data_IF_150926553630
#
_entry.id   IF_150926553630
#
_cell.length_a   1.000
_cell.length_b   1.000
_cell.length_c   1.000
_cell.angle_alpha   90.00
_cell.angle_beta   90.00
_cell.angle_gamma   90.00
#
_symmetry.space_group_name_H-M   'P 1'
#
loop_
_entity.id
_entity.type
_entity.pdbx_description
1 polymer ?
#
# COMPACT_ATOMS: atom_id res chain seq x y z
N UNK A 1 -18.43 -3.61 -24.76
CA UNK A 1 -17.00 -4.66 -25.35
C UNK A 1 -16.05 -4.49 -24.32
N UNK A 2 -15.45 -3.01 -24.11
CA UNK A 2 -14.51 -2.36 -23.32
C UNK A 2 -14.87 -3.18 -21.71
N UNK A 3 -15.77 -2.84 -21.08
CA UNK A 3 -15.93 -3.36 -19.48
C UNK A 3 -16.21 -4.84 -19.61
N UNK A 4 -16.22 -5.47 -20.41
CA UNK A 4 -16.72 -6.64 -20.62
C UNK A 4 -14.70 -7.26 -20.67
N UNK A 5 -14.55 -6.60 -21.49
CA UNK A 5 -12.86 -7.11 -21.57
C UNK A 5 -12.11 -6.57 -20.32
N UNK A 6 -11.90 -5.61 -19.75
CA UNK A 6 -11.75 -5.45 -18.49
C UNK A 6 -11.82 -6.45 -17.36
N UNK A 7 -13.26 -6.66 -17.47
CA UNK A 7 -13.63 -7.62 -16.55
C UNK A 7 -13.15 -9.23 -16.77
N UNK A 8 -12.77 -9.48 -17.88
CA UNK A 8 -12.36 -10.90 -18.35
C UNK A 8 -10.77 -11.09 -17.75
N UNK A 9 -10.10 -9.48 -17.96
CA UNK A 9 -9.09 -9.62 -17.61
C UNK A 9 -8.60 -9.56 -15.89
N UNK A 10 -9.67 -8.55 -15.42
CA UNK A 10 -9.84 -8.82 -13.76
C UNK A 10 -9.48 -10.03 -13.13
N UNK A 11 -10.73 -10.64 -13.89
CA UNK A 11 -11.25 -12.39 -13.34
C UNK A 11 -10.14 -13.45 -13.79
N UNK A 12 -9.11 -13.08 -14.92
CA UNK A 12 -8.41 -14.06 -15.05
C UNK A 12 -6.89 -13.60 -14.62
N UNK A 13 -6.25 -12.51 -14.90
CA UNK A 13 -5.19 -11.71 -14.69
C UNK A 13 -4.70 -11.34 -13.17
N UNK A 14 -5.89 -10.37 -13.35
CA UNK A 14 -5.47 -9.19 -12.00
C UNK A 14 -5.86 -10.26 -10.59
N UNK A 15 -7.01 -10.31 -10.67
CA UNK A 15 -6.91 -11.13 -9.52
C UNK A 15 -6.06 -12.58 -9.05
N UNK A 16 -5.71 -13.02 -10.26
CA UNK A 16 -4.93 -13.91 -10.31
C UNK A 16 -3.80 -14.00 -9.63
N UNK A 17 -3.36 -12.72 -10.06
CA UNK A 17 -1.99 -11.80 -9.58
C UNK A 17 -1.61 -12.23 -8.17
N UNK A 18 -2.58 -11.42 -7.40
CA UNK A 18 -2.85 -11.29 -6.04
C UNK A 18 -2.83 -12.65 -5.61
N UNK A 19 -3.70 -13.73 -5.81
CA UNK A 19 -4.30 -14.85 -5.12
C UNK A 19 -2.69 -15.82 -5.16
N UNK A 20 -2.19 -15.69 -6.54
CA UNK A 20 -0.39 -16.95 -6.48
C UNK A 20 -0.06 -16.28 -5.32
N UNK A 21 0.26 -15.04 -4.69
CA UNK A 21 1.22 -14.36 -3.87
C UNK A 21 0.44 -14.60 -2.90
N UNK A 22 -0.86 -14.22 -2.64
CA UNK A 22 -1.43 -14.66 -0.98
C UNK A 22 -1.15 -15.39 -0.35
N UNK A 23 -1.46 -17.18 -1.42
CA UNK A 23 -1.58 -18.32 -0.87
C UNK A 23 -3.00 -18.93 -0.71
N UNK A 24 -2.93 -19.61 0.67
CA UNK A 24 -4.51 -19.57 1.62
C UNK A 24 -5.20 -18.69 2.17
N UNK A 25 -4.30 -17.27 2.05
CA UNK A 25 -5.23 -16.10 2.66
C UNK A 25 -5.32 -15.25 1.55
N UNK A 26 -6.44 -15.52 0.75
CA UNK A 26 -7.52 -14.36 -0.11
C UNK A 26 -8.74 -14.60 0.09
N UNK A 27 -9.61 -13.23 -0.51
CA UNK A 27 -11.02 -13.32 -0.82
C UNK A 27 -11.04 -14.05 -1.92
N UNK A 28 -11.77 -15.25 -1.54
CA UNK A 28 -12.85 -16.31 -3.27
C UNK A 28 -13.29 -14.80 -4.25
N UNK A 29 -12.48 -15.03 -5.25
CA UNK A 29 -13.10 -13.91 -6.15
C UNK A 29 -14.83 -14.11 -6.34
N UNK A 30 -15.28 -15.14 -6.39
CA UNK A 30 -16.94 -15.51 -6.20
C UNK A 30 -17.55 -14.21 -5.26
N UNK A 31 -17.01 -14.50 -3.96
CA UNK A 31 -17.59 -13.52 -2.75
C UNK A 31 -17.00 -12.05 -2.89
N UNK A 32 -16.09 -11.96 -3.15
CA UNK A 32 -15.34 -10.45 -3.84
C UNK A 32 -16.57 -9.95 -4.94
N UNK A 33 -17.02 -10.59 -5.78
CA UNK A 33 -17.90 -10.23 -7.17
C UNK A 33 -19.25 -9.98 -6.35
N UNK A 34 -19.74 -10.89 -6.01
CA UNK A 34 -20.87 -10.55 -5.33
C UNK A 34 -21.01 -9.49 -3.89
N UNK A 35 -20.22 -8.76 -3.45
CA UNK A 35 -20.06 -7.79 -3.15
C UNK A 35 -20.16 -6.73 -4.03
N UNK A 36 -19.13 -6.40 -5.24
CA UNK A 36 -18.70 -5.66 -5.98
C UNK A 36 -20.55 -5.61 -7.10
N UNK A 37 -21.17 -6.45 -7.26
CA UNK A 37 -22.13 -6.76 -8.07
C UNK A 37 -23.15 -5.42 -7.38
N UNK A 38 -23.26 -6.31 -6.09
CA UNK A 38 -23.82 -4.98 -5.33
C UNK A 38 -23.63 -3.23 -4.64
N UNK A 39 -22.69 -3.40 -5.13
CA UNK A 39 -21.73 -1.91 -4.66
C UNK A 39 -21.18 -1.39 -6.01
N UNK A 40 -22.01 -0.63 -7.15
CA UNK A 40 -21.33 -0.08 -8.06
C UNK A 40 -20.38 0.76 -8.50
N UNK A 41 -19.92 1.44 -7.35
CA UNK A 41 -18.51 1.94 -7.34
C UNK A 41 -17.53 0.82 -6.98
N UNK A 42 -17.61 0.34 -6.35
CA UNK A 42 -16.47 -1.52 -5.82
C UNK A 42 -16.17 -1.45 -7.38
N UNK A 43 -17.66 -2.20 -7.87
CA UNK A 43 -16.89 -2.55 -9.66
C UNK A 43 -16.21 -1.78 -10.27
N UNK A 44 -17.04 -0.88 -10.70
CA UNK A 44 -15.89 0.37 -11.15
C UNK A 44 -14.65 0.49 -10.45
N UNK A 45 -14.15 0.80 -9.46
CA UNK A 45 -12.74 0.47 -8.89
C UNK A 45 -11.82 -0.64 -9.15
N UNK A 46 -12.61 -1.69 -9.20
CA UNK A 46 -12.11 -2.70 -9.97
C UNK A 46 -11.38 -3.34 -11.13
N UNK A 47 -12.37 -2.81 -12.06
CA UNK A 47 -12.33 -2.65 -13.47
C UNK A 47 -11.42 -1.74 -13.45
N UNK A 48 -11.12 -0.25 -13.16
CA UNK A 48 -10.16 0.50 -12.66
C UNK A 48 -8.84 -0.08 -12.48
N UNK A 49 -8.48 -0.77 -11.86
CA UNK A 49 -7.30 -1.94 -11.30
C UNK A 49 -7.35 -2.27 -12.27
N UNK A 50 -7.72 -3.36 -12.80
CA UNK A 50 -7.56 -4.47 -13.70
C UNK A 50 -7.24 -3.54 -15.27
N UNK A 51 -7.91 -1.90 -15.72
CA UNK A 51 -7.24 -1.18 -16.37
C UNK A 51 -5.38 -0.82 -16.73
N UNK A 52 -5.38 -0.21 -15.01
CA UNK A 52 -4.01 -0.43 -14.49
C UNK A 52 -2.89 -1.93 -14.85
N UNK A 53 -3.54 -2.24 -14.41
CA UNK A 53 -2.61 -3.73 -14.55
C UNK A 53 -2.17 -4.09 -15.93
N UNK A 54 -3.61 -3.95 -16.98
CA UNK A 54 -3.02 -3.68 -18.57
C UNK A 54 -2.38 -2.52 -19.18
N UNK A 55 -2.57 -2.08 -18.50
CA UNK A 55 -1.33 -0.50 -19.09
C UNK A 55 0.27 -0.89 -18.61
N UNK A 56 0.51 -1.74 -17.71
CA UNK A 56 1.67 -2.17 -17.08
C UNK A 56 2.20 -3.48 -17.87
N UNK A 57 1.65 -4.55 -19.08
CA UNK A 57 1.95 -5.10 -20.00
C UNK A 57 1.61 -4.86 -21.43
N UNK A 58 1.64 -3.93 -21.50
CA UNK A 58 1.29 -3.25 -23.22
C UNK A 58 1.82 -2.06 -23.48
N UNK A 59 3.05 -1.24 -23.47
CA UNK A 59 3.45 0.23 -23.18
C UNK A 59 2.88 0.75 -24.50
N UNK A 60 2.38 -0.31 -25.92
CA UNK A 60 1.86 0.78 -26.78
C UNK A 60 0.19 1.13 -26.35
N UNK A 61 -0.78 0.17 -25.74
CA UNK A 61 -2.03 0.70 -25.35
C UNK A 61 -2.08 1.55 -23.63
N UNK A 62 -0.26 1.23 -23.30
CA UNK A 62 -0.79 2.12 -21.71
C UNK A 62 -1.65 3.36 -21.47
N UNK A 63 -1.00 4.28 -22.28
CA UNK A 63 -1.75 5.65 -22.37
C UNK A 63 -3.65 5.16 -22.64
N UNK A 64 -3.81 4.67 -23.60
CA UNK A 64 -5.45 4.17 -23.43
C UNK A 64 -5.70 3.41 -22.10
N UNK A 65 -5.05 2.43 -21.50
CA UNK A 65 -5.70 2.04 -20.47
C UNK A 65 -5.46 2.64 -18.68
N UNK A 66 -4.41 4.04 -19.01
CA UNK A 66 -4.72 4.67 -17.69
C UNK A 66 -5.85 5.74 -17.70
N UNK A 67 -6.06 6.08 -19.14
CA UNK A 67 -7.21 7.00 -19.34
C UNK A 67 -9.14 6.65 -18.97
N UNK A 68 -8.64 4.89 -18.82
CA UNK A 68 -10.06 4.42 -19.25
C UNK A 68 -9.61 3.71 -17.29
N UNK A 69 -8.45 3.39 -16.49
CA UNK A 69 -8.61 3.30 -15.59
C UNK A 69 -8.90 4.97 -14.51
N UNK A 70 -8.43 6.43 -15.39
CA UNK A 70 -9.14 7.67 -14.57
C UNK A 70 -10.38 7.82 -14.51
N UNK A 71 -11.02 7.83 -16.05
CA UNK A 71 -12.55 7.74 -16.29
C UNK A 71 -13.29 6.49 -15.44
N UNK A 72 -13.13 5.09 -14.73
CA UNK A 72 -13.30 3.95 -13.98
C UNK A 72 -13.59 4.74 -12.22
N UNK A 73 -12.30 5.74 -12.37
CA UNK A 73 -12.32 5.39 -10.71
C UNK A 73 -13.10 7.27 -10.39
N UNK A 74 -13.01 8.01 -11.63
CA UNK A 74 -14.04 9.06 -11.17
C UNK A 74 -15.42 8.74 -10.92
N UNK A 75 -15.62 7.85 -12.27
CA UNK A 75 -17.44 7.67 -12.16
C UNK A 75 -17.10 6.86 -10.43
N UNK A 76 -16.58 6.30 -10.26
CA UNK A 76 -16.78 5.14 -8.82
C UNK A 76 -16.58 6.24 -7.71
N UNK A 77 -16.07 6.94 -7.51
CA UNK A 77 -15.66 8.36 -6.66
C UNK A 77 -17.06 9.14 -6.71
N UNK A 78 -17.80 9.44 -8.19
CA UNK A 78 -18.66 10.13 -8.11
C UNK A 78 -20.56 9.02 -7.83
N UNK A 79 -20.33 8.10 -8.21
CA UNK A 79 -21.44 7.07 -7.62
C UNK A 79 -21.47 7.06 -5.98
N UNK A 80 -20.00 7.25 -5.32
CA UNK A 80 -19.92 6.71 -3.61
C UNK A 80 -20.33 8.27 -2.76
N UNK A 81 -20.19 9.30 -3.64
CA UNK A 81 -20.25 11.05 -3.16
C UNK A 81 -21.76 11.12 -3.76
N UNK A 82 -22.55 10.49 -4.61
CA UNK A 82 -24.12 10.68 -5.21
C UNK A 82 -24.57 10.01 -3.44
N UNK A 83 -23.94 8.60 -2.96
CA UNK A 83 -24.97 7.97 -2.55
C UNK A 83 -24.82 8.04 -0.85
N UNK A 84 -23.56 8.78 -0.70
CA UNK A 84 -23.43 9.10 0.50
C UNK A 84 -23.95 7.94 1.41
N UNK A 85 -23.37 6.82 1.25
CA UNK A 85 -24.08 5.81 2.40
C UNK A 85 -23.34 5.82 3.69
N UNK A 86 -24.22 5.13 4.73
CA UNK A 86 -23.76 5.26 6.04
C UNK A 86 -23.13 3.86 6.23
N UNK A 87 -22.22 4.07 7.46
CA UNK A 87 -21.68 2.53 7.11
C UNK A 87 -22.47 1.68 8.41
N UNK A 88 -22.90 0.58 7.56
CA UNK A 88 -23.45 -0.60 8.54
C UNK A 88 -23.00 -1.89 8.07
N UNK A 89 -24.26 -3.09 8.39
CA UNK A 89 -23.71 -4.25 8.34
C UNK A 89 -23.81 -4.41 7.03
N UNK A 90 -24.38 -3.63 5.65
CA UNK A 90 -25.17 -3.77 4.24
C UNK A 90 -23.27 -3.24 3.47
N UNK A 91 -23.32 -1.76 3.85
CA UNK A 91 -22.27 -1.38 3.35
C UNK A 91 -20.74 -0.96 3.77
N UNK A 92 -20.66 -1.94 5.15
CA UNK A 92 -19.13 -1.66 5.71
C UNK A 92 -18.02 -2.51 4.47
N UNK A 93 -18.56 -3.80 4.44
CA UNK A 93 -17.46 -4.43 3.24
C UNK A 93 -17.33 -3.83 2.39
N UNK A 94 -18.32 -3.31 1.46
CA UNK A 94 -18.06 -2.97 -0.23
C UNK A 94 -17.58 -1.64 0.21
N UNK A 95 -17.55 -0.66 1.55
CA UNK A 95 -17.19 0.38 1.39
C UNK A 95 -15.45 0.01 1.73
N UNK A 96 -15.15 -0.82 2.84
CA UNK A 96 -13.49 -1.35 2.86
C UNK A 96 -13.10 -1.73 1.54
N UNK A 97 -13.32 -2.72 0.71
CA UNK A 97 -13.09 -3.30 -0.49
C UNK A 97 -12.91 -1.57 -1.35
N UNK A 98 -14.00 -1.20 -1.43
CA UNK A 98 -13.74 -0.05 -2.57
C UNK A 98 -12.27 0.80 -2.11
N UNK A 99 -12.32 1.13 -0.79
CA UNK A 99 -11.32 1.59 -0.33
C UNK A 99 -9.88 1.30 -0.58
N UNK A 100 -9.81 -0.17 -0.16
CA UNK A 100 -8.67 -0.79 -0.40
C UNK A 100 -7.79 -1.08 -2.13
N UNK A 101 -9.25 -1.09 -2.74
CA UNK A 101 -8.60 -1.14 -4.08
C UNK A 101 -8.41 0.04 -4.37
N UNK A 102 -8.97 1.46 -4.26
CA UNK A 102 -8.38 2.87 -4.59
C UNK A 102 -6.94 2.98 -3.88
N UNK A 103 -6.91 2.66 -2.68
CA UNK A 103 -5.14 2.38 -1.57
C UNK A 103 -4.59 2.31 -3.06
N UNK A 104 -4.57 0.72 -3.33
CA UNK A 104 -3.62 0.21 -3.94
C UNK A 104 -4.38 1.16 -5.75
N UNK A 105 -5.09 1.18 -6.26
CA UNK A 105 -4.73 2.19 -7.41
C UNK A 105 -3.94 3.17 -7.32
N UNK A 106 -3.90 4.09 -6.21
CA UNK A 106 -3.19 5.95 -5.61
C UNK A 106 -1.71 4.84 -5.74
N UNK A 107 -1.42 3.41 -5.22
CA UNK A 107 -0.16 3.25 -4.60
C UNK A 107 0.71 2.67 -6.42
N UNK A 108 0.07 2.23 -7.42
CA UNK A 108 0.21 1.80 -9.07
C UNK A 108 0.34 3.50 -9.20
N UNK A 109 -0.12 4.33 -9.24
CA UNK A 109 -0.27 5.45 -9.83
C UNK A 109 0.83 6.36 -9.50
N UNK A 110 1.55 6.34 -8.35
CA UNK A 110 2.38 6.70 -7.64
C UNK A 110 3.76 6.03 -7.75
N UNK A 111 3.83 4.46 -7.94
CA UNK A 111 5.06 4.32 -8.07
C UNK A 111 5.79 3.73 -9.63
N UNK A 112 4.70 3.36 -10.67
CA UNK A 112 4.84 3.14 -12.12
C UNK A 112 4.67 3.95 -12.95
N UNK A 113 3.29 4.84 -12.65
CA UNK A 113 3.49 6.47 -13.71
C UNK A 113 4.23 7.60 -12.97
N UNK A 114 4.69 7.54 -11.73
CA UNK A 114 5.56 8.08 -10.99
C UNK A 114 5.70 9.37 -12.21
N UNK A 115 5.96 10.73 -10.92
CA UNK A 115 6.50 11.98 -10.88
C UNK A 115 8.06 11.46 -10.80
N UNK A 116 8.66 12.15 -11.74
CA UNK A 116 10.30 12.07 -11.21
C UNK A 116 11.00 12.99 -10.43
N UNK A 117 10.41 14.24 -10.07
CA UNK A 117 10.51 14.73 -9.09
C UNK A 117 10.24 14.89 -7.38
N UNK A 118 10.76 15.03 -6.50
CA UNK A 118 11.02 14.78 -5.12
C UNK A 118 9.26 14.91 -4.45
N UNK A 119 9.19 16.19 -4.67
CA UNK A 119 7.80 17.14 -4.01
C UNK A 119 7.06 16.60 -4.39
N UNK A 120 6.37 16.36 -6.01
CA UNK A 120 5.33 15.83 -6.75
C UNK A 120 5.03 14.39 -6.22
N UNK A 121 6.11 13.77 -6.37
CA UNK A 121 5.90 12.59 -5.54
C UNK A 121 5.50 12.36 -4.25
N UNK A 122 6.35 13.07 -3.41
CA UNK A 122 5.68 12.78 -1.89
C UNK A 122 4.57 13.67 -1.66
N UNK A 123 3.72 14.08 -2.24
CA UNK A 123 2.77 14.43 -2.47
C UNK A 123 1.44 13.84 -2.66
N UNK A 124 1.52 12.64 -3.65
CA UNK A 124 1.09 11.76 -4.19
C UNK A 124 1.25 10.26 -3.29
N UNK A 125 2.40 10.55 -3.09
CA UNK A 125 2.78 9.40 -1.53
C UNK A 125 1.61 9.35 -0.15
N UNK A 126 1.56 10.79 0.13
CA UNK A 126 1.10 11.08 1.18
C UNK A 126 -0.27 11.20 1.36
N UNK A 127 -0.76 11.59 0.13
CA UNK A 127 -1.96 11.59 -0.36
C UNK A 127 -2.59 9.49 -0.17
N UNK A 128 -1.96 8.89 -1.18
CA UNK A 128 -2.09 7.99 -1.13
C UNK A 128 -2.32 6.90 0.88
N UNK A 129 -1.59 7.07 1.65
CA UNK A 129 -1.24 7.41 3.15
C UNK A 129 -2.57 7.56 3.40
N UNK A 130 -2.59 9.32 3.57
CA UNK A 130 -4.05 9.99 3.78
C UNK A 130 -5.71 8.59 3.74
N UNK A 131 -5.79 8.64 2.22
CA UNK A 131 -6.58 7.38 1.85
C UNK A 131 -6.93 6.42 2.99
N UNK A 132 -6.11 5.53 3.11
CA UNK A 132 -6.07 4.48 4.32
C UNK A 132 -6.57 4.49 5.12
N UNK A 133 -6.06 5.93 6.27
CA UNK A 133 -6.46 6.68 7.27
C UNK A 133 -7.09 6.89 7.44
N UNK A 134 -7.75 7.40 6.52
CA UNK A 134 -9.96 7.82 6.03
C UNK A 134 -10.30 6.55 6.20
N UNK A 135 -9.93 5.59 5.73
CA UNK A 135 -10.97 4.26 5.81
C UNK A 135 -11.13 3.48 7.32
N UNK A 136 -9.54 3.54 7.88
CA UNK A 136 -9.68 3.00 8.99
C UNK A 136 -10.70 3.85 10.41
N UNK A 137 -10.73 5.15 10.42
CA UNK A 137 -10.78 5.73 10.65
C UNK A 137 -12.75 6.10 10.91
N UNK A 138 -13.65 5.39 9.18
CA UNK A 138 -14.62 5.66 9.24
C UNK A 138 -15.11 3.83 9.50
N UNK A 139 -14.46 2.56 9.00
CA UNK A 139 -14.47 1.45 9.94
C UNK A 139 -14.27 1.35 11.06
N UNK A 140 -13.99 2.06 11.81
CA UNK A 140 -13.61 1.70 13.48
C UNK A 140 -14.48 1.56 13.80
N UNK A 141 -15.99 1.72 14.04
CA UNK A 141 -17.03 1.87 14.96
C UNK A 141 -17.58 0.16 14.21
N UNK A 142 -17.13 -0.11 13.20
CA UNK A 142 -17.22 -1.38 12.48
C UNK A 142 -16.75 -2.38 12.17
N UNK A 143 -15.67 -2.67 13.07
CA UNK A 143 -14.36 -3.21 12.63
C UNK A 143 -14.64 -4.99 13.07
N UNK A 144 -16.01 -5.10 14.27
CA UNK A 144 -16.71 -6.69 14.68
C UNK A 144 -17.18 -6.91 13.01
N UNK A 145 -18.05 -6.07 12.50
CA UNK A 145 -18.69 -6.39 10.95
C UNK A 145 -17.69 -7.23 9.89
N UNK A 146 -16.46 -6.16 10.14
CA UNK A 146 -15.29 -6.60 8.92
C UNK A 146 -14.71 -7.98 9.74
N UNK A 147 -14.01 -8.21 10.76
CA UNK A 147 -13.94 -9.40 11.06
C UNK A 147 -14.61 -10.66 10.83
N UNK A 148 -16.03 -10.90 11.10
CA UNK A 148 -16.83 -11.68 10.93
C UNK A 148 -17.18 -11.86 9.44
N UNK A 149 -16.97 -10.57 8.41
CA UNK A 149 -17.03 -10.77 7.30
C UNK A 149 -16.14 -11.84 6.02
N UNK A 150 -16.17 -11.84 4.82
CA UNK A 150 -15.07 -11.80 3.99
C UNK A 150 -13.76 -11.98 4.16
N UNK A 151 -13.90 -10.45 4.79
CA UNK A 151 -12.62 -10.18 5.05
C UNK A 151 -11.44 -10.97 5.94
N UNK A 152 -12.64 -11.55 6.88
CA UNK A 152 -11.91 -12.24 8.34
C UNK A 152 -11.06 -13.17 8.06
N UNK A 153 -10.06 -13.68 6.78
CA UNK A 153 -8.96 -14.01 7.01
C UNK A 153 -8.24 -13.24 6.95
N UNK A 154 -7.81 -11.86 5.66
CA UNK A 154 -6.94 -10.95 5.57
C UNK A 154 -6.93 -9.87 7.18
N UNK A 155 -7.58 -9.72 7.68
CA UNK A 155 -7.73 -9.11 8.81
C UNK A 155 -7.23 -9.63 10.04
N UNK A 156 -7.40 -11.02 9.85
CA UNK A 156 -6.67 -12.03 10.94
C UNK A 156 -5.13 -12.18 10.50
N UNK A 157 -4.91 -11.79 9.15
CA UNK A 157 -3.39 -11.94 8.81
C UNK A 157 -2.84 -10.59 8.94
N UNK A 158 -3.55 -9.29 9.01
CA UNK A 158 -2.97 -8.37 8.93
C UNK A 158 -2.78 -8.25 10.78
N UNK A 159 -3.19 -9.23 11.73
CA UNK A 159 -3.20 -8.13 13.28
C UNK A 159 -2.19 -9.55 13.66
N UNK A 160 -1.99 -10.44 12.81
CA UNK A 160 -0.77 -11.46 13.00
C UNK A 160 0.57 -10.55 12.70
N UNK A 161 0.85 -9.53 11.87
CA UNK A 161 2.28 -9.09 11.49
C UNK A 161 2.18 -7.26 12.14
N UNK A 162 1.28 -7.44 13.24
CA UNK A 162 1.34 -6.74 14.53
C UNK A 162 2.04 -7.16 15.67
N UNK A 163 2.85 -7.97 15.99
CA UNK A 163 3.66 -8.10 17.51
C UNK A 163 3.95 -6.82 18.24
N UNK A 164 3.17 -6.26 18.92
CA UNK A 164 3.79 -4.90 19.37
C UNK A 164 4.83 -5.72 20.50
N UNK A 165 6.09 -4.94 20.57
CA UNK A 165 6.64 -5.42 21.71
C UNK A 165 7.87 -7.16 21.61
N UNK A 166 8.31 -6.99 20.02
CA UNK A 166 8.97 -7.82 19.54
C UNK A 166 10.43 -7.54 19.44
N UNK A 167 11.75 -7.42 19.91
CA UNK A 167 12.90 -6.77 19.60
C UNK A 167 13.00 -6.84 18.21
N UNK A 168 13.86 -5.47 18.08
CA UNK A 168 14.37 -5.80 17.02
C UNK A 168 15.05 -6.46 16.20
N UNK A 169 14.99 -6.97 15.44
CA UNK A 169 15.97 -7.37 14.46
C UNK A 169 17.19 -6.54 13.84
N UNK A 170 18.78 -7.30 13.45
CA UNK A 170 19.72 -6.60 12.89
C UNK A 170 19.11 -5.38 12.21
N UNK A 171 17.92 -5.64 10.77
CA UNK A 171 17.83 -4.48 10.00
C UNK A 171 17.59 -3.39 10.16
N UNK A 172 16.44 -3.21 11.60
CA UNK A 172 15.70 -2.13 12.15
C UNK A 172 16.40 -1.25 13.48
N UNK A 173 17.21 -2.34 13.91
CA UNK A 173 18.40 -1.24 14.74
C UNK A 173 19.22 -0.27 14.81
N UNK A 174 19.36 -0.23 13.88
CA UNK A 174 20.16 1.15 13.53
C UNK A 174 18.96 2.28 13.46
N UNK A 175 17.27 2.07 12.94
CA UNK A 175 16.69 3.30 12.99
C UNK A 175 16.03 3.54 14.33
N UNK A 176 16.00 2.29 14.94
CA UNK A 176 16.05 2.76 16.65
C UNK A 176 17.36 3.99 16.85
N UNK A 177 18.81 3.88 17.05
CA UNK A 177 19.85 4.70 17.21
C UNK A 177 19.18 6.09 16.62
N UNK A 178 18.63 5.90 15.54
CA UNK A 178 18.54 7.02 14.52
C UNK A 178 17.79 7.67 15.75
N UNK A 179 16.63 7.28 15.60
CA UNK A 179 15.73 8.27 16.26
C UNK A 179 16.03 8.71 18.03
N UNK A 180 16.18 7.87 18.47
CA UNK A 180 16.53 8.18 19.72
C UNK A 180 17.85 9.03 19.97
N UNK A 181 18.78 9.88 18.49
CA UNK A 181 19.35 10.16 18.93
C UNK A 181 18.95 11.71 18.50
N UNK A 182 17.74 11.80 17.85
CA UNK A 182 16.67 13.13 17.25
C UNK A 182 16.40 14.08 18.61
N UNK A 183 17.10 15.23 17.28
CA UNK A 183 15.79 16.29 17.88
C UNK A 183 14.36 16.15 17.66
N UNK A 184 13.98 15.83 18.28
CA UNK A 184 12.03 15.71 17.56
C UNK A 184 11.20 15.34 19.12
N UNK A 185 10.21 16.11 18.57
CA UNK A 185 9.29 15.90 19.91
C UNK A 185 9.32 14.51 19.91
N UNK A 186 8.68 14.90 21.41
CA UNK A 186 8.45 13.00 21.75
C UNK A 186 7.50 12.31 20.86
N UNK A 187 6.47 13.16 21.08
CA UNK A 187 5.10 12.19 19.84
C UNK A 187 5.42 12.00 18.73
N UNK A 188 6.55 12.41 17.67
CA UNK A 188 7.07 12.34 16.53
C UNK A 188 7.88 11.02 16.91
N UNK A 189 8.54 11.17 18.22
CA UNK A 189 9.79 9.84 18.34
C UNK A 189 9.04 8.68 18.14
N UNK A 190 8.05 8.69 18.75
CA UNK A 190 6.51 7.56 19.22
C UNK A 190 6.35 7.13 18.00
N UNK A 191 5.94 8.16 17.29
CA UNK A 191 4.84 7.93 15.56
C UNK A 191 6.23 7.38 15.09
N UNK A 192 7.36 7.63 14.87
CA UNK A 192 8.48 7.07 14.35
C UNK A 192 8.44 5.22 14.87
N UNK A 193 8.91 5.37 15.92
CA UNK A 193 8.94 4.08 17.33
C UNK A 193 7.98 3.19 16.30
N UNK A 194 6.90 3.20 16.32
CA UNK A 194 5.69 2.39 15.46
C UNK A 194 5.88 1.92 13.82
N UNK A 195 6.29 3.09 13.30
CA UNK A 195 6.17 2.98 12.18
C UNK A 195 7.65 1.65 11.77
N UNK A 196 9.03 1.84 12.31
CA UNK A 196 9.82 1.12 12.80
C UNK A 196 9.15 -0.14 13.38
N UNK A 197 8.84 -0.56 14.31
CA UNK A 197 8.28 -1.42 14.95
C UNK A 197 7.34 -2.33 13.89
N UNK A 198 6.58 -1.31 12.78
CA UNK A 198 5.54 -2.34 12.07
C UNK A 198 6.50 -2.68 10.83
N UNK A 199 7.60 -1.74 10.71
CA UNK A 199 8.23 -2.01 9.27
C UNK A 199 9.32 -3.39 9.81
N UNK A 200 9.85 -3.58 10.75
CA UNK A 200 10.77 -5.05 11.50
C UNK A 200 9.80 -6.49 11.23
N UNK A 201 8.54 -6.19 11.39
CA UNK A 201 7.65 -7.02 11.82
C UNK A 201 7.11 -7.55 9.97
N UNK A 202 7.72 -6.59 9.15
CA UNK A 202 7.25 -6.89 7.81
C UNK A 202 8.47 -7.39 7.50
N UNK A 203 9.80 -7.12 7.39
CA UNK A 203 11.24 -7.68 7.28
C UNK A 203 10.78 -9.43 8.29
N UNK A 204 10.55 -9.73 9.06
CA UNK A 204 10.44 -10.52 10.17
C UNK A 204 9.82 -11.88 9.27
N UNK A 205 8.91 -11.48 8.56
CA UNK A 205 7.72 -12.00 7.71
C UNK A 205 8.08 -13.19 6.58
N UNK A 206 9.21 -12.71 6.20
CA UNK A 206 9.67 -13.05 5.02
C UNK A 206 10.36 -14.65 5.26
N UNK A 207 10.08 -15.60 4.86
CA UNK A 207 10.26 -17.05 5.10
C UNK A 207 11.66 -17.37 4.89
N UNK A 208 12.50 -18.07 6.46
CA UNK A 208 13.92 -18.28 6.10
C UNK A 208 13.60 -19.72 5.09
N UNK A 209 14.51 -19.43 3.98
CA UNK A 209 14.56 -20.20 3.06
C UNK A 209 15.15 -19.16 1.43
N UNK A 210 15.88 -20.11 0.98
CA UNK A 210 16.62 -19.71 -0.76
C UNK A 210 15.78 -19.25 -1.77
N UNK A 211 14.83 -18.82 -0.93
CA UNK A 211 13.69 -18.60 -1.80
C UNK A 211 12.60 -17.66 -1.50
N UNK A 212 12.37 -17.66 0.06
CA UNK A 212 11.60 -16.96 0.48
C UNK A 212 11.07 -15.55 0.07
N UNK A 213 10.25 -15.00 -0.81
CA UNK A 213 10.07 -13.65 -1.30
C UNK A 213 9.11 -12.89 -0.09
N UNK A 214 9.24 -11.93 -0.03
CA UNK A 214 8.05 -10.97 1.46
C UNK A 214 6.26 -11.02 0.28
N UNK A 215 5.34 -11.34 1.63
CA UNK A 215 4.02 -11.46 0.69
C UNK A 215 4.04 -10.29 0.34
N UNK A 216 3.14 -9.81 -0.55
CA UNK A 216 2.40 -8.80 -1.19
C UNK A 216 1.87 -8.21 0.23
N UNK A 217 1.32 -9.00 0.89
CA UNK A 217 0.43 -8.59 1.76
C UNK A 217 1.17 -7.51 2.55
N UNK A 218 2.52 -7.74 3.14
CA UNK A 218 3.34 -7.02 3.85
C UNK A 218 3.65 -5.74 3.62
N UNK A 219 3.98 -5.67 1.63
CA UNK A 219 4.11 -4.47 1.18
C UNK A 219 2.62 -3.42 0.91
N UNK A 220 1.59 -3.82 0.84
CA UNK A 220 0.06 -3.34 1.30
C UNK A 220 -0.25 -2.82 2.44
N UNK A 221 0.64 -4.11 3.45
CA UNK A 221 -0.59 -3.71 4.68
C UNK A 221 0.27 -2.65 5.13
N UNK A 222 1.87 -2.40 5.47
CA UNK A 222 2.24 -1.49 6.14
C UNK A 222 1.91 0.09 5.98
N UNK A 223 1.61 0.59 4.86
CA UNK A 223 1.42 1.74 4.62
C UNK A 223 -0.40 2.04 5.18
N UNK A 224 -0.96 0.73 5.59
CA UNK A 224 -2.32 1.39 6.14
C UNK A 224 -1.80 1.47 7.88
N UNK A 225 -1.32 0.25 8.53
CA UNK A 225 -1.19 0.52 9.53
C UNK A 225 -0.33 1.86 10.21
N UNK A 226 0.14 2.85 9.34
CA UNK A 226 0.73 3.71 10.11
C UNK A 226 0.06 4.84 11.01
N UNK A 227 0.68 5.16 12.07
CA UNK A 227 -0.13 6.20 12.58
C UNK A 227 -0.27 7.64 11.93
N UNK A 228 -1.69 8.36 12.25
CA UNK A 228 -1.45 10.08 11.37
C UNK A 228 -0.09 10.96 12.08
N UNK A 229 0.35 10.80 12.99
CA UNK A 229 1.34 11.60 13.04
C UNK A 229 2.53 10.98 12.49
N UNK A 230 2.88 10.03 12.12
CA UNK A 230 4.28 9.73 11.35
C UNK A 230 3.36 10.29 9.80
N UNK A 231 2.45 10.35 9.60
CA UNK A 231 2.06 10.24 8.06
C UNK A 231 2.83 11.95 8.06
N UNK A 232 2.37 12.79 8.93
CA UNK A 232 2.43 14.16 9.21
C UNK A 232 4.11 14.47 9.54
N UNK A 233 4.96 14.14 9.57
CA UNK A 233 6.09 13.75 9.41
C UNK A 233 6.60 13.91 7.98
N UNK A 234 5.75 12.49 7.22
CA UNK A 234 6.32 12.70 5.73
C UNK A 234 5.69 13.77 4.64
N UNK A 235 4.40 14.71 5.80
CA UNK A 235 3.96 15.81 5.19
C UNK A 235 4.94 16.97 4.83
N UNK A 236 5.75 17.25 6.62
CA UNK A 236 6.65 17.58 7.25
C UNK A 236 8.16 17.43 5.84
N UNK A 237 8.30 16.59 5.47
CA UNK A 237 9.26 15.58 4.76
C UNK A 237 10.65 15.69 5.84
N UNK A 238 10.01 15.83 6.86
CA UNK A 238 10.95 15.45 8.18
C UNK A 238 12.52 14.13 7.92
N UNK A 239 13.83 14.21 7.93
CA UNK A 239 14.48 13.58 7.54
C UNK A 239 14.08 12.21 7.97
N UNK A 240 14.04 12.02 9.12
CA UNK A 240 13.98 10.77 10.03
C UNK A 240 12.55 9.55 9.50
N UNK A 241 11.61 10.56 9.27
CA UNK A 241 10.75 9.70 8.41
C UNK A 241 10.91 9.62 7.36
N UNK A 242 11.79 9.95 6.42
CA UNK A 242 12.32 9.92 4.92
C UNK A 242 13.03 8.59 5.18
N UNK A 243 13.91 8.31 6.14
CA UNK A 243 14.87 7.02 6.06
C UNK A 243 14.24 6.36 6.18
N UNK A 244 13.23 6.27 7.64
CA UNK A 244 12.32 4.91 7.70
C UNK A 244 11.49 4.26 6.28
N UNK A 245 11.16 5.75 5.62
CA UNK A 245 10.29 5.31 4.52
C UNK A 245 11.29 4.92 3.18
N UNK A 246 12.40 4.75 3.39
CA UNK A 246 13.30 4.62 2.51
C UNK A 246 13.61 2.44 2.78
N UNK A 247 13.75 2.45 4.10
CA UNK A 247 13.72 1.30 4.39
C UNK A 247 12.81 0.38 3.75
N UNK A 248 11.31 0.99 4.09
CA UNK A 248 10.07 0.61 3.25
C UNK A 248 10.61 0.44 1.50
N UNK A 249 11.31 1.11 0.97
CA UNK A 249 11.40 1.18 -0.31
C UNK A 249 12.31 0.07 -0.89
N UNK A 250 13.20 -0.66 -0.07
CA UNK A 250 13.20 -1.31 -0.22
C UNK A 250 12.34 -3.18 -0.09
N UNK A 251 11.64 -2.86 1.45
CA UNK A 251 10.64 -4.05 1.43
C UNK A 251 10.04 -4.00 -0.26
N UNK A 252 9.24 -3.11 -0.76
CA UNK A 252 8.34 -3.09 -2.40
C UNK A 252 9.84 -3.41 -3.09
N UNK A 253 11.09 -3.25 -3.56
CA UNK A 253 12.26 -3.57 -4.21
C UNK A 253 12.16 -4.71 -4.29
N UNK A 254 12.06 -5.53 -3.08
CA UNK A 254 12.46 -7.13 -3.12
C UNK A 254 11.05 -7.94 -3.80
N UNK A 255 9.91 -7.15 -4.32
CA UNK A 255 8.69 -7.92 -5.17
C UNK A 255 8.70 -7.52 -6.39
N UNK A 256 10.46 -6.91 -7.11
CA UNK A 256 10.26 -6.38 -8.68
C UNK A 256 9.16 -7.37 -9.18
N UNK A 257 9.05 -8.35 -8.51
CA UNK A 257 8.58 -9.72 -9.88
C UNK A 257 6.76 -9.03 -10.06
N UNK A 258 6.37 -8.33 -9.02
CA UNK A 258 5.09 -7.93 -9.21
C UNK A 258 4.90 -6.79 -9.87
N UNK A 259 3.93 -6.76 -10.64
CA UNK A 259 3.20 -5.88 -11.31
C UNK A 259 3.37 -4.46 -10.94
N UNK A 260 3.21 -4.24 -9.63
CA UNK A 260 2.73 -3.42 -9.45
C UNK A 260 3.48 -2.38 -8.28
N UNK A 261 5.29 -3.19 -8.22
CA UNK A 261 6.25 -3.01 -7.63
C UNK A 261 7.37 -2.39 -8.25
N UNK A 262 7.47 -3.22 -9.29
CA UNK A 262 8.48 -3.10 -10.83
C UNK A 262 9.57 -2.20 -9.94
N UNK A 263 10.50 -1.40 -10.35
CA UNK A 263 11.45 -0.71 -9.85
C UNK A 263 11.07 0.26 -8.80
N UNK A 264 9.84 0.25 -8.39
CA UNK A 264 9.42 2.15 -7.61
C UNK A 264 9.64 2.01 -6.55
N UNK A 265 10.19 0.24 -5.99
CA UNK A 265 11.04 0.68 -4.27
C UNK A 265 12.37 1.12 -4.44
N UNK A 266 13.24 0.80 -5.84
CA UNK A 266 14.43 1.37 -5.44
C UNK A 266 14.57 3.05 -6.33
N UNK A 267 13.28 3.26 -6.83
CA UNK A 267 13.45 4.63 -7.59
C UNK A 267 13.03 5.45 -5.98
N UNK A 268 12.20 4.82 -5.18
CA UNK A 268 11.89 5.81 -3.77
C UNK A 268 13.02 5.87 -3.03
N UNK A 269 14.19 4.91 -2.71
CA UNK A 269 15.43 5.20 -1.84
C UNK A 269 15.97 6.07 -2.72
N UNK A 270 16.15 6.01 -4.03
CA UNK A 270 17.29 6.92 -4.86
C UNK A 270 16.83 8.42 -4.37
N UNK A 271 15.11 8.61 -4.74
CA UNK A 271 14.54 10.05 -4.78
C UNK A 271 14.63 10.42 -3.51
N UNK A 272 14.46 9.68 -2.43
CA UNK A 272 15.02 9.99 -0.89
C UNK A 272 16.18 10.33 -0.70
N UNK A 273 17.56 9.14 -0.94
CA UNK A 273 18.93 9.94 -1.46
C UNK A 273 19.60 10.83 -1.60
N UNK A 274 18.71 11.19 -2.69
CA UNK A 274 18.82 12.34 -3.80
C UNK A 274 18.65 13.63 -2.57
N UNK A 275 17.34 13.50 -2.03
CA UNK A 275 16.23 15.05 -1.55
C UNK A 275 17.39 14.77 -0.19
N UNK A 276 17.85 13.94 0.92
CA UNK A 276 18.40 14.25 1.76
C UNK A 276 20.03 14.92 1.99
N UNK A 277 20.63 14.45 0.43
CA UNK A 277 21.64 14.65 0.53
C UNK A 277 23.02 13.93 1.59
N UNK A 278 24.25 14.07 1.51
CA UNK A 278 25.40 13.11 1.64
C UNK A 278 25.28 13.20 3.14
N UNK A 279 24.55 14.22 4.02
CA UNK A 279 24.49 14.27 5.86
C UNK A 279 23.82 12.91 6.37
N UNK A 280 23.01 12.10 5.39
CA UNK A 280 22.07 10.91 5.71
C UNK A 280 22.78 9.50 5.00
N UNK A 281 23.53 9.75 4.21
CA UNK A 281 24.49 8.96 3.87
C UNK A 281 24.73 7.32 4.80
N UNK A 282 25.40 7.73 6.13
CA UNK A 282 25.45 6.47 6.62
C UNK A 282 24.02 5.61 7.04
N UNK A 283 23.26 6.75 7.27
CA UNK A 283 21.55 6.18 7.75
C UNK A 283 21.08 5.49 6.36
N UNK A 284 21.07 5.97 5.35
CA UNK A 284 20.75 5.21 3.73
C UNK A 284 21.78 4.20 2.91
N UNK A 285 22.94 3.76 3.70
CA UNK A 285 23.92 3.11 3.22
C UNK A 285 23.10 1.48 2.92
N UNK A 286 22.78 0.95 3.93
CA UNK A 286 21.76 -0.13 3.59
C UNK A 286 20.83 -0.32 2.64
N UNK A 287 19.87 0.93 2.61
CA UNK A 287 19.01 0.86 1.82
C UNK A 287 19.38 0.87 0.38
N UNK A 288 20.07 1.57 0.11
CA UNK A 288 20.92 1.77 -1.00
C UNK A 288 21.85 0.28 -1.62
N UNK A 289 22.44 -0.23 -1.13
CA UNK A 289 23.13 -1.32 -0.70
C UNK A 289 21.94 -2.58 -1.23
N UNK A 290 20.83 -2.53 -0.73
CA UNK A 290 20.00 -3.18 -0.86
C UNK A 290 19.11 -3.35 -2.09
N UNK A 291 19.18 -2.02 -2.92
CA UNK A 291 18.57 -1.98 -4.14
C UNK A 291 19.42 -1.68 -5.34
N UNK A 292 20.78 -2.70 -4.98
CA UNK A 292 22.15 -2.39 -6.00
C UNK A 292 21.76 -4.02 -6.56
#
# INVERSE_FOLDING_TARGET
MQHVGLFYHLSTETYESFRLDFGDVHIPFHKLLKEAVSAPYLMNELLALAAIHRSTLDPSEEAFYLHQATELQTHALSILNAMKPQVNDETCVPLFLFSSILGLHEMCKTFIFRETEFEPFMEKFVRYLSLHQGVRAITSGSWHILSESILSPLIKQGESVLPVGAPLGELCSPLQNLIESADLPHEDIVSCEQAISSLQSVFSSAPSGTQGKLSIHSILAWPVILCQGYTDLLRRREPHALVILAYFGVVVHYRTDMWMCGDGGAFLVNLISQHLGYEWSDWLAWPIQAIS
#
